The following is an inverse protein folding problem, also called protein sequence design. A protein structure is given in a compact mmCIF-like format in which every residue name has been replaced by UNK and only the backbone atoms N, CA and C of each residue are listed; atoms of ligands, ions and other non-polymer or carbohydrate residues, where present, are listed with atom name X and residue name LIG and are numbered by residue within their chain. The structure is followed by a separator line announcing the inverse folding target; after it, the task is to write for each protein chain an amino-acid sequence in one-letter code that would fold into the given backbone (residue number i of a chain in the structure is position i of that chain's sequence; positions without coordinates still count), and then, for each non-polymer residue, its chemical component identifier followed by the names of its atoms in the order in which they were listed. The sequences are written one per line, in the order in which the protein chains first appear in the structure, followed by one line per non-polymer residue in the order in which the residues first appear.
data_IF_240082138270
#
_entry.id   IF_240082138270
#
_cell.length_a   1.000
_cell.length_b   1.000
_cell.length_c   1.000
_cell.angle_alpha   90.00
_cell.angle_beta   90.00
_cell.angle_gamma   90.00
#
_symmetry.space_group_name_H-M   'P 1'
#
loop_
_entity.id
_entity.type
_entity.pdbx_description
1 polymer ?
#
# COMPACT_ATOMS: atom_id res chain seq x y z
N UNK A 1 -21.34 9.23 -1.84
CA UNK A 1 -20.19 8.36 -1.73
C UNK A 1 -18.62 8.65 -1.52
N UNK A 2 -18.49 7.93 -0.26
CA UNK A 2 -17.17 7.50 0.45
C UNK A 2 -16.77 5.88 0.88
N UNK A 3 -15.53 6.20 0.28
CA UNK A 3 -14.80 4.98 0.51
C UNK A 3 -13.71 4.82 1.58
N UNK A 4 -13.40 4.34 2.66
CA UNK A 4 -12.48 4.50 3.59
C UNK A 4 -12.64 5.54 4.16
N UNK A 5 -11.68 6.20 5.02
CA UNK A 5 -10.14 5.59 5.56
C UNK A 5 -10.76 3.91 6.82
N UNK A 6 -12.07 4.23 7.18
CA UNK A 6 -12.39 3.12 8.53
C UNK A 6 -12.17 1.55 7.29
N UNK A 7 -12.03 0.69 8.21
CA UNK A 7 -11.92 -0.74 7.66
C UNK A 7 -12.53 -1.70 8.56
N UNK A 8 -13.48 -2.40 7.69
CA UNK A 8 -14.54 -3.67 8.44
C UNK A 8 -13.35 -4.55 9.25
N UNK A 9 -12.26 -4.57 8.47
CA UNK A 9 -11.16 -5.70 9.34
C UNK A 9 -11.85 -6.84 8.80
N UNK A 10 -11.30 -7.93 9.28
CA UNK A 10 -11.78 -9.46 9.12
C UNK A 10 -13.13 -9.97 10.19
N UNK A 11 -13.00 -8.82 11.50
CA UNK A 11 -13.81 -8.63 12.13
C UNK A 11 -14.17 -7.29 12.39
N UNK A 12 -16.16 -7.25 12.66
CA UNK A 12 -17.49 -7.86 12.24
C UNK A 12 -16.56 -8.06 10.43
N UNK A 13 -15.97 -7.84 9.44
CA UNK A 13 -15.48 -7.72 8.11
C UNK A 13 -16.93 -7.29 7.42
N UNK A 14 -16.49 -7.47 6.36
CA UNK A 14 -17.58 -7.36 5.17
C UNK A 14 -19.01 -7.89 5.17
N UNK A 15 -20.06 -7.43 4.81
CA UNK A 15 -21.25 -8.46 4.84
C UNK A 15 -21.17 -9.40 4.18
N UNK A 16 -20.54 -10.08 3.07
CA UNK A 16 -20.89 -10.98 3.02
C UNK A 16 -19.88 -12.42 3.92
N UNK A 17 -19.43 -11.74 4.62
CA UNK A 17 -18.63 -12.79 5.77
C UNK A 17 -19.50 -13.65 7.02
N UNK A 18 -21.01 -13.08 6.93
CA UNK A 18 -21.94 -13.40 7.82
C UNK A 18 -22.03 -12.53 8.90
N UNK A 19 -21.15 -11.47 9.12
CA UNK A 19 -21.43 -10.58 10.88
C UNK A 19 -21.52 -9.17 10.64
N UNK A 20 -21.14 -8.51 9.63
CA UNK A 20 -21.55 -7.08 9.13
C UNK A 20 -22.95 -7.09 8.37
N UNK A 21 -23.51 -5.89 8.27
CA UNK A 21 -24.58 -5.41 7.71
C UNK A 21 -24.11 -4.01 6.67
N UNK A 22 -22.62 -3.72 7.15
CA UNK A 22 -22.01 -2.69 6.37
C UNK A 22 -21.47 -2.90 4.96
N UNK A 23 -22.07 -2.31 3.96
CA UNK A 23 -21.11 -3.09 2.41
C UNK A 23 -19.95 -1.90 2.38
N UNK A 24 -18.86 -2.86 2.01
CA UNK A 24 -17.81 -2.48 1.55
C UNK A 24 -16.70 -2.94 0.54
N UNK A 25 -16.34 -2.84 0.14
CA UNK A 25 -15.25 -2.84 -1.17
C UNK A 25 -15.45 -4.71 -1.72
N UNK A 26 -15.16 -5.59 -0.96
CA UNK A 26 -15.44 -6.96 -1.10
C UNK A 26 -17.16 -7.28 -1.15
N UNK A 27 -17.59 -6.56 -0.68
CA UNK A 27 -19.05 -6.83 -1.38
C UNK A 27 -19.67 -6.42 -2.84
N UNK A 28 -18.95 -5.43 -2.89
CA UNK A 28 -19.13 -4.90 -4.51
C UNK A 28 -18.30 -5.78 -5.50
N UNK A 29 -17.63 -6.16 -5.20
CA UNK A 29 -16.74 -7.16 -5.92
C UNK A 29 -17.19 -8.53 -6.08
N UNK A 30 -18.14 -8.99 -5.20
CA UNK A 30 -18.67 -10.38 -5.23
C UNK A 30 -20.26 -9.97 -5.88
N UNK A 31 -21.25 -8.80 -5.37
CA UNK A 31 -22.00 -8.45 -6.35
C UNK A 31 -21.73 -8.27 -7.73
N UNK A 32 -20.56 -7.84 -8.11
CA UNK A 32 -20.18 -7.65 -9.61
C UNK A 32 -19.72 -8.80 -9.77
N UNK A 33 -19.86 -10.31 -9.24
CA UNK A 33 -19.33 -11.33 -10.11
C UNK A 33 -17.63 -11.82 -10.50
N UNK A 34 -17.11 -10.68 -9.39
CA UNK A 34 -15.69 -10.42 -9.81
C UNK A 34 -14.85 -12.00 -9.13
N UNK A 35 -15.73 -12.27 -7.69
CA UNK A 35 -14.68 -14.09 -7.60
C UNK A 35 -14.97 -14.98 -8.18
N UNK A 36 -15.63 -14.91 -9.69
CA UNK A 36 -16.23 -16.43 -10.31
C UNK A 36 -16.92 -17.51 -9.82
N UNK A 37 -17.53 -16.92 -8.24
CA UNK A 37 -18.33 -18.14 -7.56
C UNK A 37 -17.50 -18.88 -6.67
N UNK A 38 -16.37 -18.93 -6.64
CA UNK A 38 -15.12 -19.59 -6.08
C UNK A 38 -15.12 -19.85 -4.78
N UNK A 39 -15.92 -18.83 -4.13
CA UNK A 39 -15.21 -17.63 -2.58
C UNK A 39 -13.52 -17.79 -2.56
N UNK A 40 -13.90 -17.80 -0.99
CA UNK A 40 -12.18 -17.36 -0.54
C UNK A 40 -11.31 -18.21 -0.40
N UNK A 41 -9.77 -18.78 0.10
CA UNK A 41 -9.39 -19.52 0.05
C UNK A 41 -9.56 -20.79 -0.49
N UNK A 42 -9.07 -20.80 -1.55
CA UNK A 42 -9.63 -22.10 -3.03
C UNK A 42 -11.42 -22.98 -2.67
N UNK A 43 -12.03 -22.09 -1.87
CA UNK A 43 -13.58 -22.63 -1.91
C UNK A 43 -13.67 -23.00 -0.21
N UNK A 44 -12.83 -22.97 0.30
CA UNK A 44 -12.91 -23.13 2.20
C UNK A 44 -13.70 -22.02 2.77
N UNK A 45 -13.98 -20.52 2.24
CA UNK A 45 -14.66 -19.80 2.52
C UNK A 45 -16.08 -19.49 1.93
N UNK A 46 -17.09 -19.85 1.94
CA UNK A 46 -18.27 -19.13 1.41
C UNK A 46 -18.41 -18.05 2.02
N UNK A 47 -18.84 -16.65 0.45
CA UNK A 47 -18.98 -15.76 0.90
C UNK A 47 -20.61 -15.84 0.61
N UNK A 48 -21.36 -15.10 1.67
CA UNK A 48 -22.63 -14.84 1.68
C UNK A 48 -22.94 -13.55 0.65
N UNK A 49 -23.62 -13.91 -0.21
CA UNK A 49 -24.14 -13.26 -1.27
C UNK A 49 -25.41 -12.39 -0.87
N UNK A 50 -26.35 -12.76 -0.37
CA UNK A 50 -27.69 -12.15 0.11
C UNK A 50 -27.42 -11.14 1.15
N UNK A 51 -26.38 -11.34 1.62
CA UNK A 51 -26.28 -10.23 3.18
C UNK A 51 -25.37 -9.03 2.57
N UNK A 52 -24.50 -9.25 1.57
CA UNK A 52 -23.86 -8.72 0.27
C UNK A 52 -24.91 -7.66 -0.21
N UNK A 53 -25.84 -8.23 -0.67
CA UNK A 53 -26.52 -7.93 -1.66
C UNK A 53 -27.83 -6.56 -1.00
N UNK A 54 -28.29 -7.15 -0.15
CA UNK A 54 -28.80 -6.85 1.04
C UNK A 54 -28.28 -4.94 1.53
N UNK A 55 -26.96 -5.42 1.77
CA UNK A 55 -26.35 -3.96 2.26
C UNK A 55 -26.22 -3.10 1.24
N UNK A 56 -25.81 -3.24 -0.20
CA UNK A 56 -25.36 -2.60 -1.16
C UNK A 56 -27.11 -2.09 -1.85
N UNK A 57 -27.81 -2.92 -1.45
CA UNK A 57 -29.35 -2.61 -1.96
C UNK A 57 -29.69 -1.45 -0.96
N UNK A 58 -29.48 -1.35 0.45
CA UNK A 58 -29.60 0.14 1.09
C UNK A 58 -28.89 0.75 0.63
N UNK A 59 -27.61 1.17 0.34
CA UNK A 59 -26.60 1.76 -0.18
C UNK A 59 -27.18 2.50 -1.53
N UNK A 60 -28.06 1.89 -2.23
CA UNK A 60 -28.38 2.21 -3.64
C UNK A 60 -29.73 3.16 -3.51
N UNK A 61 -30.51 2.54 -2.14
CA UNK A 61 -31.75 3.24 -1.47
C UNK A 61 -31.37 4.65 -1.39
N UNK A 62 -30.28 5.12 -0.12
CA UNK A 62 -29.71 6.01 0.16
C UNK A 62 -29.48 6.93 -0.52
N UNK A 63 -28.45 6.32 -2.17
CA UNK A 63 -27.81 7.11 -3.01
C UNK A 63 -29.12 7.33 -3.72
N UNK A 64 -30.36 6.92 -4.46
CA UNK A 64 -31.36 6.54 -5.20
C UNK A 64 -31.99 7.94 -4.13
N UNK A 65 -32.26 8.41 -2.89
CA UNK A 65 -32.94 9.50 -2.62
C UNK A 65 -31.72 10.65 -2.27
N UNK A 66 -30.70 10.83 -2.04
CA UNK A 66 -29.94 11.58 -2.27
C UNK A 66 -29.59 12.27 -3.68
N UNK A 67 -30.06 11.86 -4.81
CA UNK A 67 -29.68 12.36 -6.25
C UNK A 67 -31.06 12.41 -7.19
N UNK A 68 -32.10 12.13 -6.27
CA UNK A 68 -33.17 12.00 -7.27
C UNK A 68 -33.48 11.23 -8.40
N UNK A 69 -32.25 9.98 -8.68
CA UNK A 69 -31.92 9.08 -9.61
C UNK A 69 -31.99 7.90 -9.32
N UNK A 70 -33.04 6.99 -9.96
CA UNK A 70 -32.62 5.37 -9.44
C UNK A 70 -31.63 5.22 -9.77
N UNK A 71 -30.88 4.18 -8.27
CA UNK A 71 -29.61 3.62 -8.45
C UNK A 71 -30.10 1.96 -8.26
N UNK A 72 -29.30 1.50 -8.85
CA UNK A 72 -29.54 -0.11 -9.15
C UNK A 72 -28.31 -0.21 -7.70
N UNK A 73 -28.58 -1.96 -7.26
CA UNK A 73 -27.54 -2.63 -6.46
C UNK A 73 -26.23 -2.73 -6.74
N UNK A 74 -26.02 -3.11 -8.06
CA UNK A 74 -25.22 -3.19 -8.96
C UNK A 74 -24.24 -1.42 -9.30
N UNK A 75 -25.12 -0.81 -10.08
CA UNK A 75 -24.51 0.45 -10.07
C UNK A 75 -23.87 1.24 -8.56
N UNK A 76 -24.68 1.30 -7.54
CA UNK A 76 -24.34 1.17 -6.30
C UNK A 76 -22.47 0.71 -5.85
N UNK A 77 -22.44 -0.53 -6.34
CA UNK A 77 -21.37 -1.51 -6.29
C UNK A 77 -19.67 -1.11 -7.20
N UNK A 78 -20.88 -0.53 -8.65
CA UNK A 78 -19.90 -0.03 -9.30
C UNK A 78 -19.34 1.48 -9.02
N UNK A 79 -20.10 2.21 -8.20
CA UNK A 79 -20.03 3.16 -7.62
C UNK A 79 -18.75 3.06 -6.44
N UNK A 80 -19.03 2.21 -5.33
CA UNK A 80 -18.30 1.97 -4.27
C UNK A 80 -16.37 1.15 -4.76
N UNK A 81 -16.34 0.59 -6.42
CA UNK A 81 -15.30 0.47 -6.71
C UNK A 81 -14.69 1.35 -7.19
N UNK A 82 -15.42 2.78 -8.10
CA UNK A 82 -14.88 3.56 -8.46
C UNK A 82 -14.45 4.31 -7.16
N UNK A 83 -15.05 4.75 -6.88
CA UNK A 83 -13.98 5.54 -5.58
C UNK A 83 -13.07 4.65 -4.82
N UNK A 84 -12.73 3.93 -4.58
CA UNK A 84 -12.00 2.87 -4.09
C UNK A 84 -10.72 2.73 -5.40
N UNK A 85 -10.92 2.85 -6.79
CA UNK A 85 -10.04 2.82 -7.52
C UNK A 85 -9.23 3.81 -7.86
N UNK A 86 -10.10 5.03 -7.96
CA UNK A 86 -9.55 6.77 -7.76
C UNK A 86 -8.80 6.75 -6.60
N UNK A 87 -8.78 6.49 -5.44
CA UNK A 87 -8.19 6.50 -4.36
C UNK A 87 -6.91 5.93 -3.89
N UNK A 88 -6.63 4.57 -5.24
CA UNK A 88 -5.78 3.99 -4.95
C UNK A 88 -4.57 4.10 -6.14
N UNK A 89 -5.21 5.01 -7.25
CA UNK A 89 -4.94 6.01 -8.43
C UNK A 89 -4.17 6.83 -7.93
N UNK A 90 -4.62 7.58 -6.97
CA UNK A 90 -4.22 8.75 -6.26
C UNK A 90 -3.04 8.67 -6.17
N UNK A 91 -3.07 7.38 -5.31
CA UNK A 91 -2.05 6.56 -4.58
C UNK A 91 -0.59 6.36 -5.27
N UNK A 92 -1.03 5.92 -6.77
CA UNK A 92 0.30 5.46 -7.28
C UNK A 92 0.32 6.55 -8.45
N UNK A 93 -0.13 7.22 -8.56
CA UNK A 93 0.30 8.65 -9.08
C UNK A 93 1.46 9.81 -8.48
N UNK A 94 0.85 9.54 -6.81
CA UNK A 94 2.04 10.25 -5.95
C UNK A 94 3.15 9.84 -6.25
N UNK A 95 3.57 8.19 -6.32
CA UNK A 95 4.78 7.51 -5.97
C UNK A 95 5.51 7.48 -7.57
N UNK A 96 4.53 7.57 -8.54
CA UNK A 96 5.20 7.76 -9.62
C UNK A 96 5.56 8.66 -10.71
N UNK A 97 4.36 9.33 -10.87
CA UNK A 97 3.86 10.66 -12.23
C UNK A 97 4.51 12.18 -11.08
N UNK A 98 4.20 12.24 -10.08
CA UNK A 98 4.60 13.20 -9.27
C UNK A 98 5.97 13.05 -8.56
N UNK A 99 6.60 12.02 -8.78
CA UNK A 99 8.08 12.00 -8.77
C UNK A 99 8.79 11.79 -10.15
N UNK A 100 8.04 11.96 -11.51
CA UNK A 100 9.05 12.37 -12.20
C UNK A 100 8.42 10.91 -13.57
N UNK A 101 8.28 10.18 -12.90
CA UNK A 101 8.07 8.49 -13.26
C UNK A 101 6.90 8.51 -14.45
N UNK A 102 7.30 7.78 -15.98
CA UNK A 102 6.53 7.88 -16.60
C UNK A 102 5.65 6.40 -16.18
N UNK A 103 4.39 6.64 -15.77
CA UNK A 103 3.73 5.11 -15.51
C UNK A 103 3.54 3.82 -16.47
N UNK A 104 3.66 4.46 -17.84
CA UNK A 104 3.43 3.56 -19.30
C UNK A 104 5.01 2.94 -19.61
N UNK A 105 5.63 3.19 -19.03
CA UNK A 105 7.59 2.46 -19.00
C UNK A 105 7.14 1.47 -17.82
N UNK A 106 5.88 1.27 -16.79
CA UNK A 106 6.18 0.34 -15.99
C UNK A 106 5.20 -1.05 -16.13
N UNK A 107 5.50 -1.99 -15.46
CA UNK A 107 4.30 -3.25 -15.15
C UNK A 107 3.42 -2.74 -13.89
N UNK A 108 2.17 -3.38 -14.09
CA UNK A 108 1.58 -3.21 -12.69
C UNK A 108 2.02 -5.17 -11.98
N UNK A 109 2.10 -5.16 -10.94
CA UNK A 109 2.20 -6.29 -10.28
C UNK A 109 1.05 -5.87 -8.99
N UNK A 110 0.18 -6.25 -9.47
CA UNK A 110 -0.77 -6.83 -7.87
C UNK A 110 -0.25 -7.79 -6.80
N UNK A 111 -0.34 -7.37 -5.62
CA UNK A 111 0.08 -8.68 -4.74
C UNK A 111 -1.10 -8.49 -3.57
N UNK A 112 -0.91 -9.27 -2.39
CA UNK A 112 -2.46 -9.53 -1.49
C UNK A 112 -3.68 -10.69 -2.17
N UNK A 113 -4.42 -10.20 -0.87
CA UNK A 113 -5.95 -10.90 -1.10
C UNK A 113 -6.42 -10.76 -2.53
N UNK A 114 -6.57 -9.22 -2.27
CA UNK A 114 -7.67 -8.44 -3.28
C UNK A 114 -6.82 -7.44 -4.38
N UNK A 115 -5.64 -7.43 -4.46
CA UNK A 115 -4.73 -6.52 -5.21
C UNK A 115 -5.44 -6.84 -6.56
N UNK A 116 -5.03 -8.08 -7.21
CA UNK A 116 -5.84 -9.01 -8.52
C UNK A 116 -7.27 -8.03 -8.86
N UNK A 117 -7.85 -7.94 -8.12
CA UNK A 117 -9.65 -7.44 -8.55
C UNK A 117 -9.68 -6.13 -8.92
N UNK A 118 -8.27 -5.07 -8.62
CA UNK A 118 -8.50 -3.78 -9.14
C UNK A 118 -7.50 -3.39 -10.30
N UNK A 119 -6.21 -4.62 -10.56
CA UNK A 119 -5.28 -4.15 -10.97
C UNK A 119 -5.73 -3.72 -13.03
N UNK A 120 -6.84 -4.37 -13.47
CA UNK A 120 -6.85 -4.25 -14.78
C UNK A 120 -7.38 -2.76 -14.67
N UNK A 121 -8.42 -1.93 -13.80
CA UNK A 121 -9.22 -0.79 -14.08
C UNK A 121 -7.67 -0.01 -13.37
N UNK A 122 -6.89 -0.08 -12.63
CA UNK A 122 -5.94 0.55 -12.25
C UNK A 122 -4.56 0.78 -13.49
N UNK A 123 -4.23 0.09 -14.19
CA UNK A 123 -3.27 -0.01 -14.97
C UNK A 123 -4.09 0.70 -16.54
N UNK A 124 -5.55 0.66 -16.65
CA UNK A 124 -6.24 1.14 -17.89
C UNK A 124 -6.09 2.74 -17.60
N UNK A 125 -6.66 3.24 -16.36
CA UNK A 125 -6.25 4.91 -15.65
C UNK A 125 -5.00 5.49 -15.60
N UNK A 126 -3.96 4.56 -15.28
CA UNK A 126 -2.19 5.00 -15.16
C UNK A 126 -2.20 5.06 -16.80
N UNK A 127 -2.09 4.24 -17.88
CA UNK A 127 -1.80 4.03 -19.03
C UNK A 127 -0.78 2.54 -18.84
N UNK A 128 -0.95 2.16 -17.79
CA UNK A 128 0.10 1.07 -17.77
C UNK A 128 -0.29 -0.44 -18.75
N UNK A 129 0.95 -0.42 -19.77
CA UNK A 129 0.58 -1.65 -20.48
C UNK A 129 0.56 -2.96 -20.59
N UNK A 130 1.00 -3.64 -18.86
CA UNK A 130 0.88 -4.64 -18.55
C UNK A 130 1.24 -4.93 -17.08
N UNK A 131 0.04 -5.96 -17.02
CA UNK A 131 0.04 -6.30 -15.58
C UNK A 131 0.62 -8.00 -15.61
N UNK A 132 1.55 -8.40 -14.15
CA UNK A 132 2.17 -9.28 -14.09
C UNK A 132 1.44 -9.91 -13.01
N UNK A 133 0.64 -11.21 -13.35
CA UNK A 133 0.00 -11.78 -12.12
C UNK A 133 0.85 -12.39 -11.48
N UNK A 134 1.39 -13.19 -10.05
CA UNK A 134 2.28 -13.80 -9.56
C UNK A 134 1.43 -14.86 -9.58
N UNK A 135 2.03 -16.11 -9.38
CA UNK A 135 1.25 -17.69 -9.20
C UNK A 135 1.01 -17.57 -7.74
N UNK A 136 1.44 -16.83 -7.08
CA UNK A 136 1.73 -17.11 -4.95
C UNK A 136 1.86 -15.50 -5.02
N UNK A 137 0.66 -14.72 -5.04
CA UNK A 137 0.30 -13.09 -5.12
C UNK A 137 -0.52 -12.83 -3.70
N UNK A 138 -1.61 -14.10 -3.27
CA UNK A 138 -1.92 -14.03 -2.05
C UNK A 138 -0.96 -13.68 -0.71
N UNK A 139 0.42 -14.82 -1.20
CA UNK A 139 1.72 -14.65 0.22
C UNK A 139 3.20 -14.34 -0.62
N UNK A 140 2.62 -13.78 -1.69
CA UNK A 140 4.24 -12.78 -1.64
C UNK A 140 4.69 -11.65 -0.94
N UNK A 141 4.31 -11.00 0.04
CA UNK A 141 4.19 -10.11 0.78
C UNK A 141 4.94 -11.02 2.00
N UNK A 142 4.28 -12.46 2.38
CA UNK A 142 5.53 -13.02 2.94
C UNK A 142 7.04 -14.17 2.55
N UNK A 143 6.73 -13.83 1.14
CA UNK A 143 7.78 -14.05 0.27
C UNK A 143 9.09 -12.92 0.31
N UNK A 144 8.11 -11.83 0.00
CA UNK A 144 9.16 -10.79 0.83
C UNK A 144 10.13 -10.80 1.96
N UNK A 145 8.67 -11.34 2.88
CA UNK A 145 9.72 -10.66 4.42
C UNK A 145 10.86 -11.56 4.42
N UNK A 146 10.72 -13.33 3.99
CA UNK A 146 11.53 -13.52 3.72
C UNK A 146 13.29 -13.91 3.04
N UNK A 147 12.36 -12.66 2.29
CA UNK A 147 13.82 -12.41 1.27
C UNK A 147 14.28 -11.26 1.72
N UNK A 148 13.67 -10.40 2.03
CA UNK A 148 14.67 -9.17 2.45
C UNK A 148 15.91 -9.20 3.52
N UNK A 149 16.90 -8.44 3.43
CA UNK A 149 17.45 -7.98 4.56
C UNK A 149 16.84 -7.37 5.79
N UNK A 150 17.23 -7.40 7.06
CA UNK A 150 16.76 -6.99 8.00
C UNK A 150 17.76 -5.66 7.81
N UNK A 151 16.70 -4.66 8.16
CA UNK A 151 17.63 -3.34 8.32
C UNK A 151 16.69 -2.41 9.28
N UNK A 152 17.91 -1.43 10.24
CA UNK A 152 17.80 -0.90 11.12
C UNK A 152 18.09 0.61 10.99
N UNK A 153 17.20 0.97 10.51
CA UNK A 153 17.64 3.30 10.24
C UNK A 153 17.96 3.54 12.00
N UNK A 154 18.53 4.36 11.92
CA UNK A 154 18.85 5.52 13.07
C UNK A 154 18.87 6.83 12.62
N UNK A 155 18.49 7.32 13.24
CA UNK A 155 18.36 9.05 12.79
C UNK A 155 19.08 10.06 14.07
N UNK A 156 19.95 10.86 13.69
CA UNK A 156 19.83 11.69 14.44
C UNK A 156 19.83 13.44 14.22
N UNK A 157 18.67 14.39 14.38
CA UNK A 157 19.36 15.52 14.17
C UNK A 157 20.50 16.01 14.74
N UNK A 158 21.10 16.85 13.78
CA UNK A 158 22.26 17.60 14.13
C UNK A 158 21.91 19.08 13.18
N UNK A 159 22.82 20.07 14.20
CA UNK A 159 22.94 21.36 13.44
C UNK A 159 24.25 21.86 13.03
N UNK A 160 24.84 20.96 12.49
CA UNK A 160 26.11 21.20 12.14
C UNK A 160 26.83 22.20 10.66
N UNK A 161 27.25 22.38 10.60
CA UNK A 161 28.55 22.82 9.48
C UNK A 161 28.93 22.10 8.58
N UNK A 162 29.16 22.55 7.43
CA UNK A 162 30.11 21.53 6.37
C UNK A 162 31.32 21.54 6.90
N UNK A 163 31.88 22.27 7.62
CA UNK A 163 33.48 22.34 8.44
C UNK A 163 33.40 21.38 8.88
N UNK A 164 32.31 20.94 9.64
CA UNK A 164 32.50 20.55 11.37
C UNK A 164 32.53 18.99 11.05
N UNK A 165 33.35 18.55 9.79
CA UNK A 165 33.09 17.64 9.32
C UNK A 165 34.15 16.35 10.76
N UNK A 166 35.11 16.57 11.25
CA UNK A 166 35.11 15.92 12.79
C UNK A 166 34.22 15.13 13.82
N UNK A 167 33.40 16.63 14.02
CA UNK A 167 31.77 16.36 14.77
C UNK A 167 31.20 15.27 14.08
N UNK A 168 30.70 15.47 13.15
CA UNK A 168 30.28 14.26 11.92
C UNK A 168 30.78 13.00 12.07
N UNK A 169 32.14 12.62 11.87
CA UNK A 169 32.16 12.11 11.73
C UNK A 169 32.09 10.91 13.38
N UNK A 170 32.41 11.80 14.04
CA UNK A 170 31.95 11.08 15.20
C UNK A 170 30.61 10.52 15.63
N UNK A 171 29.87 11.42 15.21
CA UNK A 171 28.35 11.09 15.24
C UNK A 171 28.10 9.27 14.51
N UNK A 172 28.36 9.60 13.28
CA UNK A 172 28.15 7.97 12.04
C UNK A 172 28.74 7.33 12.94
N UNK A 173 29.66 6.87 13.78
CA UNK A 173 30.90 6.27 14.69
C UNK A 173 30.07 5.87 15.88
N UNK A 174 29.55 6.59 16.12
CA UNK A 174 28.32 6.64 17.48
C UNK A 174 27.22 5.75 17.25
N UNK A 175 26.21 5.88 16.03
CA UNK A 175 25.27 5.31 15.61
C UNK A 175 25.61 3.90 14.82
N UNK A 176 26.62 4.08 14.19
CA UNK A 176 27.04 2.60 13.15
C UNK A 176 27.71 1.79 15.00
N UNK A 177 28.41 2.32 16.21
CA UNK A 177 28.40 1.35 16.95
C UNK A 177 27.10 0.82 18.32
N UNK A 178 25.98 1.67 17.70
CA UNK A 178 24.80 1.40 18.51
C UNK A 178 24.01 0.42 17.68
N UNK A 179 23.61 0.81 16.57
CA UNK A 179 23.00 -0.39 15.32
C UNK A 179 23.72 -1.73 15.37
N UNK A 180 25.13 -1.61 14.91
CA UNK A 180 26.04 -2.63 15.53
C UNK A 180 25.53 -3.74 16.93
N UNK A 181 25.18 -2.78 17.67
CA UNK A 181 24.81 -3.57 19.30
C UNK A 181 23.82 -4.48 18.82
N UNK A 182 22.75 -3.54 18.27
CA UNK A 182 21.41 -3.90 18.18
C UNK A 182 21.32 -5.12 17.32
N UNK A 183 22.09 -5.39 16.16
CA UNK A 183 21.99 -6.59 15.43
C UNK A 183 22.82 -7.45 15.89
N UNK A 184 23.71 -7.47 16.71
CA UNK A 184 24.18 -8.52 17.09
C UNK A 184 23.59 -9.20 17.62
N UNK A 185 22.70 -8.28 18.89
CA UNK A 185 21.55 -8.79 19.83
C UNK A 185 20.37 -9.73 19.19
N UNK A 186 20.37 -9.36 17.98
CA UNK A 186 19.09 -10.11 17.04
C UNK A 186 20.32 -11.22 16.15
N UNK A 187 21.14 -11.55 16.52
CA UNK A 187 22.16 -12.63 16.24
C UNK A 187 22.90 -12.70 14.96
N UNK A 188 22.98 -11.35 14.61
CA UNK A 188 23.69 -10.92 13.08
C UNK A 188 25.57 -10.52 13.08
N UNK A 189 25.95 -11.77 13.25
CA UNK A 189 27.22 -11.81 13.05
C UNK A 189 27.91 -10.20 12.89
N UNK A 190 29.17 -9.56 12.87
CA UNK A 190 29.86 -8.32 12.06
C UNK A 190 29.90 -8.87 10.54
N UNK A 191 30.09 -9.70 9.98
CA UNK A 191 30.57 -10.00 8.89
C UNK A 191 29.29 -10.02 8.15
N UNK A 192 27.88 -10.13 8.82
CA UNK A 192 27.06 -10.11 7.92
C UNK A 192 26.51 -8.33 8.05
N UNK A 193 27.02 -7.58 8.37
CA UNK A 193 26.52 -6.11 8.78
C UNK A 193 27.23 -5.63 7.70
N UNK A 194 26.24 -4.50 7.52
CA UNK A 194 27.21 -3.39 6.77
C UNK A 194 26.45 -1.94 6.95
N UNK A 195 26.80 -0.99 7.28
CA UNK A 195 26.39 0.63 7.07
C UNK A 195 26.60 1.23 6.14
N UNK A 196 25.40 1.46 5.79
CA UNK A 196 25.19 3.27 4.85
C UNK A 196 24.86 4.24 5.34
N UNK A 197 25.68 5.14 5.46
CA UNK A 197 25.41 6.55 5.76
C UNK A 197 24.64 7.52 4.88
N UNK A 198 24.05 8.20 5.37
CA UNK A 198 23.17 9.60 4.68
C UNK A 198 22.89 10.38 5.26
N UNK A 199 22.69 11.94 4.63
CA UNK A 199 23.07 13.57 5.58
C UNK A 199 21.57 14.03 4.99
N UNK A 200 20.41 13.85 5.76
CA UNK A 200 19.73 15.01 5.31
C UNK A 200 20.30 16.85 5.59
N UNK A 201 20.52 17.19 4.40
CA UNK A 201 21.09 18.79 4.14
C UNK A 201 20.07 19.63 3.65
N UNK A 202 19.93 20.81 4.37
CA UNK A 202 19.48 21.97 3.62
C UNK A 202 20.40 23.44 3.66
N UNK A 203 19.74 24.51 2.82
CA UNK A 203 20.37 25.30 3.41
C UNK A 203 19.65 26.13 4.27
N UNK A 204 20.53 27.12 5.09
CA UNK A 204 19.76 27.90 6.50
C UNK A 204 18.58 28.68 6.01
N UNK A 205 17.11 28.34 6.90
CA UNK A 205 16.14 28.91 6.85
C UNK A 205 15.15 28.48 5.73
N UNK A 206 15.59 27.25 5.01
CA UNK A 206 14.72 26.12 4.04
C UNK A 206 14.15 24.96 5.35
N UNK A 207 13.25 25.02 5.00
CA UNK A 207 12.48 23.62 5.06
C UNK A 207 13.00 22.29 4.69
N UNK A 208 12.94 22.37 3.36
CA UNK A 208 13.09 20.83 2.24
C UNK A 208 14.66 20.91 2.57
N UNK A 209 14.78 19.51 2.79
CA UNK A 209 16.05 18.51 3.19
C UNK A 209 16.70 17.74 2.02
N UNK A 210 17.79 17.68 1.25
CA UNK A 210 18.03 16.81 0.34
C UNK A 210 19.50 15.95 1.19
N UNK A 211 18.28 14.65 0.93
CA UNK A 211 19.45 13.44 0.89
C UNK A 211 20.60 12.80 0.37
N UNK A 212 22.14 13.48 0.74
CA UNK A 212 23.35 12.86 0.78
C UNK A 212 23.73 12.13 0.75
N UNK A 213 24.51 10.84 0.34
CA UNK A 213 24.77 9.86 0.52
C UNK A 213 27.07 10.04 0.35
N UNK A 214 27.34 10.55 1.59
CA UNK A 214 28.97 10.56 1.54
C UNK A 214 29.46 9.26 0.78
N UNK A 215 29.99 9.64 -0.08
CA UNK A 215 31.41 8.74 -0.65
C UNK A 215 30.83 7.75 -2.02
N UNK A 216 29.54 8.20 -2.48
CA UNK A 216 29.03 7.88 -3.92
C UNK A 216 29.19 9.54 -4.64
N UNK A 217 30.45 9.11 -5.27
CA UNK A 217 30.11 10.46 -6.41
C UNK A 217 29.39 10.44 -7.43
N UNK A 218 27.99 11.08 -7.61
CA UNK A 218 27.20 10.85 -9.15
C UNK A 218 28.16 11.24 -10.35
#
# INVERSE_FOLDING_TARGET
LRVGPESAGADPGPACYGQSFLPTVTDAHLILGHFGGAGLLGGEFALNEERARAALSKLASEMTSASNQRCSTETAAEGVLAVANSNMERALRHISVERGHDSRQFSLLPFGGAGGLHAVELARSLGIPQIIVPGSGGTLSALGVLAADVVKDQSRTVMLRPDEKQKLERYFKEMEREATGVLRGEGFTLAKQRHDRALAMRYRGQSFELEIRPGKED
#
